data_IF_249237321876
#
_entry.id   IF_249237321876
#
_cell.length_a   1.000
_cell.length_b   1.000
_cell.length_c   1.000
_cell.angle_alpha   90.00
_cell.angle_beta   90.00
_cell.angle_gamma   90.00
#
_symmetry.space_group_name_H-M   'P 1'
#
loop_
_entity.id
_entity.type
_entity.pdbx_description
1 polymer ?
#
# COMPACT_ATOMS: atom_id res chain seq x y z
N UNK A 1 12.23 -14.40 2.47
CA UNK A 1 10.64 -13.71 2.19
C UNK A 1 10.89 -14.40 0.45
N UNK A 2 12.06 -13.40 -0.17
CA UNK A 2 12.35 -13.98 -1.77
C UNK A 2 11.37 -15.50 -2.11
N UNK A 3 11.87 -16.71 -1.22
CA UNK A 3 11.36 -18.27 -1.18
C UNK A 3 9.69 -17.69 -1.28
N UNK A 4 9.11 -17.25 -0.61
CA UNK A 4 7.35 -17.77 -0.06
C UNK A 4 7.11 -16.97 -1.28
N UNK A 5 7.15 -15.72 -1.43
CA UNK A 5 6.71 -14.89 -2.52
C UNK A 5 6.56 -15.23 -3.87
N UNK A 6 7.61 -15.93 -3.59
CA UNK A 6 8.46 -16.44 -5.62
C UNK A 6 7.30 -17.89 -6.10
N UNK A 7 7.14 -18.54 -4.74
CA UNK A 7 6.12 -19.62 -5.53
C UNK A 7 4.33 -19.11 -6.30
N UNK A 8 3.68 -17.66 -5.22
CA UNK A 8 2.98 -17.39 -5.36
C UNK A 8 2.88 -16.73 -6.56
N UNK A 9 4.26 -15.64 -6.68
CA UNK A 9 4.76 -14.93 -8.18
C UNK A 9 4.81 -15.94 -9.67
N UNK A 10 4.76 -17.20 -9.19
CA UNK A 10 5.18 -18.03 -10.00
C UNK A 10 3.63 -18.21 -10.87
N UNK A 11 2.76 -19.07 -9.85
CA UNK A 11 1.80 -19.13 -9.95
C UNK A 11 0.89 -17.99 -10.71
N UNK A 12 0.88 -16.76 -9.93
CA UNK A 12 0.06 -15.80 -10.74
C UNK A 12 0.72 -15.17 -12.24
N UNK A 13 1.72 -15.23 -12.13
CA UNK A 13 2.39 -15.23 -14.06
C UNK A 13 1.96 -16.35 -14.61
N UNK A 14 1.96 -17.62 -14.48
CA UNK A 14 1.29 -18.54 -15.07
C UNK A 14 0.05 -18.23 -15.38
N UNK A 15 -0.82 -18.17 -14.74
CA UNK A 15 -2.15 -17.35 -14.93
C UNK A 15 -2.05 -15.90 -15.70
N UNK A 16 -1.23 -15.04 -15.44
CA UNK A 16 -1.40 -13.82 -16.29
C UNK A 16 -0.79 -13.88 -17.67
N UNK A 17 -0.33 -15.16 -17.98
CA UNK A 17 0.71 -15.41 -19.73
C UNK A 17 -0.05 -17.04 -20.48
N UNK A 18 -0.95 -17.37 -19.59
CA UNK A 18 -1.71 -18.31 -19.94
C UNK A 18 -3.36 -18.14 -19.81
N UNK A 19 -3.51 -18.64 -20.86
CA UNK A 19 -5.05 -18.80 -21.15
C UNK A 19 -5.65 -19.69 -20.05
N UNK A 20 -7.04 -19.49 -19.52
CA UNK A 20 -7.60 -20.44 -18.65
C UNK A 20 -8.85 -20.59 -18.74
N UNK A 21 -9.37 -21.60 -19.81
CA UNK A 21 -10.26 -22.30 -20.49
C UNK A 21 -10.92 -22.97 -19.98
N UNK A 22 -12.44 -22.73 -19.68
CA UNK A 22 -13.83 -23.02 -18.94
C UNK A 22 -15.21 -23.05 -19.92
N UNK A 23 -15.58 -24.33 -19.83
CA UNK A 23 -16.74 -24.68 -20.30
C UNK A 23 -17.71 -24.42 -19.65
N UNK A 24 -18.40 -23.16 -19.96
CA UNK A 24 -19.30 -23.05 -19.02
C UNK A 24 -21.23 -23.89 -19.37
N UNK A 25 -20.90 -24.62 -18.28
CA UNK A 25 -21.88 -25.85 -18.13
C UNK A 25 -23.41 -25.83 -18.48
N UNK A 26 -23.70 -24.23 -18.52
CA UNK A 26 -25.65 -24.06 -18.80
C UNK A 26 -25.32 -23.73 -20.28
N UNK A 27 -24.60 -22.88 -21.05
CA UNK A 27 -24.28 -22.74 -22.06
C UNK A 27 -23.46 -23.23 -23.68
N UNK A 28 -22.58 -24.32 -22.68
CA UNK A 28 -21.81 -25.60 -23.55
C UNK A 28 -20.60 -24.44 -24.61
N UNK A 29 -20.64 -22.98 -23.80
CA UNK A 29 -19.55 -22.19 -25.00
C UNK A 29 -18.06 -22.51 -23.85
N UNK A 30 -17.14 -22.40 -24.79
CA UNK A 30 -15.86 -22.10 -24.00
C UNK A 30 -15.63 -20.55 -23.62
N UNK A 31 -15.19 -20.53 -22.56
CA UNK A 31 -14.83 -18.74 -22.13
C UNK A 31 -13.33 -18.68 -21.86
N UNK A 32 -12.75 -18.05 -22.25
CA UNK A 32 -11.28 -17.90 -21.77
C UNK A 32 -11.29 -16.84 -21.07
N UNK A 33 -10.63 -17.05 -20.04
CA UNK A 33 -10.24 -16.05 -18.79
C UNK A 33 -8.57 -15.75 -18.91
N UNK A 34 -8.11 -14.57 -18.88
CA UNK A 34 -7.08 -14.03 -18.64
C UNK A 34 -6.88 -13.47 -17.39
N UNK A 35 -5.57 -13.65 -16.29
CA UNK A 35 -5.69 -12.82 -14.91
C UNK A 35 -4.60 -11.85 -15.21
N UNK A 36 -5.14 -11.02 -14.44
CA UNK A 36 -4.12 -9.67 -14.55
C UNK A 36 -4.44 -9.20 -12.74
N UNK A 37 -3.14 -9.33 -11.86
CA UNK A 37 -2.80 -8.66 -10.74
C UNK A 37 -2.83 -7.21 -10.85
N UNK A 38 -4.32 -6.53 -10.65
CA UNK A 38 -3.90 -5.35 -10.38
C UNK A 38 -3.39 -4.66 -9.14
N UNK A 39 -4.06 -4.96 -8.04
CA UNK A 39 -3.60 -4.72 -6.76
C UNK A 39 -3.52 -5.45 -5.55
N UNK A 40 -2.54 -5.73 -4.83
CA UNK A 40 -2.27 -6.02 -3.70
C UNK A 40 -2.63 -5.27 -2.14
N UNK A 41 -3.39 -5.61 -1.66
CA UNK A 41 -3.85 -4.65 -0.70
C UNK A 41 -2.50 -5.37 0.88
N UNK A 42 -2.28 -5.02 1.51
CA UNK A 42 -0.85 -5.05 2.45
C UNK A 42 -0.98 -4.54 3.66
N UNK A 43 -0.52 -4.54 4.94
CA UNK A 43 -0.38 -3.58 6.25
C UNK A 43 1.08 -2.62 5.35
N UNK A 44 1.00 -1.90 6.62
CA UNK A 44 2.12 -0.72 6.08
C UNK A 44 3.41 -1.53 6.74
N UNK A 45 3.53 -2.33 7.47
CA UNK A 45 4.53 -3.24 7.71
C UNK A 45 5.08 -4.29 6.91
N UNK A 46 4.13 -4.70 5.95
CA UNK A 46 4.48 -5.88 5.21
C UNK A 46 4.74 -5.13 3.84
N UNK A 47 4.06 -4.23 3.49
CA UNK A 47 4.10 -3.27 2.05
C UNK A 47 5.58 -2.80 1.55
N UNK A 48 6.54 -2.41 2.43
CA UNK A 48 7.89 -1.92 2.21
C UNK A 48 8.57 -2.98 2.01
N UNK A 49 8.25 -4.10 2.84
CA UNK A 49 8.84 -5.84 3.05
C UNK A 49 9.08 -6.10 0.91
N UNK A 50 7.24 -6.33 1.17
CA UNK A 50 7.06 -6.75 0.07
C UNK A 50 7.82 -6.21 -1.74
N UNK A 51 7.63 -5.03 -1.34
CA UNK A 51 8.77 -3.72 -2.27
C UNK A 51 9.81 -3.63 -2.35
N UNK A 52 10.57 -4.59 -1.38
CA UNK A 52 12.05 -4.64 -1.19
C UNK A 52 12.54 -2.89 -1.01
N UNK A 53 11.93 -2.42 0.04
CA UNK A 53 12.48 -1.18 0.58
C UNK A 53 12.35 -1.15 2.19
N UNK A 54 13.28 -0.03 2.57
CA UNK A 54 13.10 0.36 3.54
C UNK A 54 11.83 0.91 4.32
N UNK A 55 11.09 0.40 5.46
CA UNK A 55 9.95 0.74 6.30
C UNK A 55 9.60 1.96 6.36
N UNK A 56 8.53 2.17 6.97
CA UNK A 56 7.88 4.04 6.98
C UNK A 56 9.02 4.71 8.59
N UNK A 57 10.20 4.11 9.03
CA UNK A 57 10.82 4.21 10.31
C UNK A 57 12.05 4.81 9.42
N UNK A 58 12.24 4.18 7.92
CA UNK A 58 13.73 4.88 6.89
C UNK A 58 13.96 6.05 6.33
N UNK A 59 14.98 6.87 5.93
CA UNK A 59 14.95 8.07 5.02
C UNK A 59 13.97 7.35 3.83
N UNK A 60 13.34 8.47 3.47
CA UNK A 60 12.46 7.72 1.88
C UNK A 60 11.64 6.78 2.26
N UNK A 61 10.80 6.27 3.66
CA UNK A 61 10.49 5.32 3.37
C UNK A 61 8.79 4.99 3.19
N UNK A 62 8.27 6.43 2.78
CA UNK A 62 7.45 6.01 2.30
C UNK A 62 7.12 5.69 1.12
N UNK A 63 5.67 4.16 0.89
CA UNK A 63 5.80 4.02 -0.60
C UNK A 63 5.93 4.98 -1.78
N UNK A 64 4.98 5.71 -1.77
CA UNK A 64 4.21 6.67 -2.82
C UNK A 64 5.28 8.36 -3.02
N UNK A 65 5.38 8.35 -2.31
CA UNK A 65 6.30 9.63 -2.65
C UNK A 65 7.89 10.00 -2.14
N UNK A 66 8.96 10.62 -2.60
CA UNK A 66 10.32 10.59 -2.04
C UNK A 66 10.32 12.01 -0.99
N UNK A 67 9.30 11.96 -0.02
CA UNK A 67 9.15 12.83 1.34
C UNK A 67 10.91 12.11 2.02
N UNK A 68 11.83 12.62 2.62
CA UNK A 68 12.90 12.92 3.25
C UNK A 68 12.30 12.73 4.38
N UNK A 69 12.77 12.05 5.68
CA UNK A 69 12.19 11.95 7.40
C UNK A 69 13.65 11.84 7.85
N UNK A 70 13.61 12.62 8.88
CA UNK A 70 15.11 12.55 9.69
C UNK A 70 14.73 11.81 11.56
N UNK A 71 15.53 11.63 12.00
CA UNK A 71 15.28 11.12 12.85
C UNK A 71 15.66 12.49 14.10
N UNK A 72 14.29 12.62 14.65
CA UNK A 72 14.06 13.47 16.40
C UNK A 72 14.50 12.39 17.41
N UNK A 73 15.49 12.36 17.99
CA UNK A 73 15.64 11.19 19.17
C UNK A 73 15.50 9.69 18.64
N UNK A 74 14.85 9.34 19.41
CA UNK A 74 14.61 7.72 18.09
C UNK A 74 13.56 7.45 17.65
N UNK A 75 12.78 8.45 16.98
CA UNK A 75 11.84 8.70 16.27
C UNK A 75 12.10 9.31 14.94
N UNK A 76 12.05 8.63 14.02
CA UNK A 76 11.65 8.99 12.34
C UNK A 76 10.19 10.03 12.58
N UNK A 77 10.65 11.15 11.48
CA UNK A 77 9.51 11.98 11.30
C UNK A 77 9.67 12.48 10.24
N UNK A 78 8.89 12.60 9.65
CA UNK A 78 8.19 13.17 8.48
C UNK A 78 7.51 14.78 8.52
N UNK A 79 8.21 15.76 8.19
CA UNK A 79 7.89 17.06 8.28
C UNK A 79 6.42 17.51 7.66
N UNK A 80 5.35 18.04 7.49
CA UNK A 80 4.30 18.79 6.98
C UNK A 80 5.40 19.89 5.69
N UNK A 81 5.91 19.84 4.69
CA UNK A 81 6.31 20.96 3.60
C UNK A 81 5.45 21.50 3.10
N UNK A 82 5.53 23.00 2.75
CA UNK A 82 4.87 23.52 2.03
C UNK A 82 4.63 23.14 0.36
N UNK A 83 5.48 22.59 0.18
CA UNK A 83 5.61 21.89 -0.93
C UNK A 83 5.73 20.37 -1.32
N UNK A 84 4.97 19.48 -1.70
CA UNK A 84 4.22 18.46 -1.52
C UNK A 84 5.79 17.41 -1.77
N UNK A 85 6.53 16.68 -1.60
CA UNK A 85 7.24 15.90 -1.88
C UNK A 85 6.94 14.91 -3.57
N UNK A 86 7.70 14.69 -4.26
CA UNK A 86 7.47 14.17 -5.77
C UNK A 86 7.05 12.66 -5.49
N UNK A 87 6.05 12.78 -6.22
CA UNK A 87 5.40 11.56 -5.92
C UNK A 87 6.55 10.23 -6.97
N UNK A 88 6.22 9.11 -6.40
CA UNK A 88 7.22 7.68 -7.01
C UNK A 88 6.53 7.38 -8.31
N UNK A 89 6.89 7.55 -9.46
CA UNK A 89 5.84 6.58 -10.95
C UNK A 89 6.44 5.17 -10.58
N UNK A 90 5.55 4.16 -11.76
CA UNK A 90 6.69 2.87 -11.72
C UNK A 90 7.62 3.14 -12.32
N UNK A 91 8.06 4.25 -13.23
CA UNK A 91 9.40 4.18 -14.43
C UNK A 91 10.41 4.64 -12.66
N UNK A 92 10.13 5.62 -12.14
CA UNK A 92 11.38 6.22 -11.45
C UNK A 92 11.31 5.09 -10.10
N UNK A 93 10.39 4.61 -9.81
CA UNK A 93 11.14 3.22 -9.04
C UNK A 93 12.12 2.16 -10.09
N UNK A 94 11.73 1.94 -11.07
CA UNK A 94 12.52 1.36 -11.29
C UNK A 94 14.16 1.30 -11.68
N UNK A 95 14.32 3.05 -12.55
CA UNK A 95 15.26 3.85 -11.90
C UNK A 95 16.16 3.83 -10.71
N UNK A 96 15.34 3.72 -9.68
CA UNK A 96 16.09 3.45 -8.24
C UNK A 96 16.78 2.28 -8.10
N UNK A 97 15.37 0.97 -8.40
CA UNK A 97 16.05 -0.36 -8.66
C UNK A 97 17.21 -0.47 -9.27
N UNK A 98 17.51 0.03 -10.54
CA UNK A 98 18.56 -0.55 -11.24
C UNK A 98 19.77 0.19 -10.52
N UNK A 99 19.90 1.75 -10.08
CA UNK A 99 20.83 2.21 -9.49
C UNK A 99 21.33 1.38 -8.12
N UNK A 100 20.51 0.74 -7.53
CA UNK A 100 21.22 -0.05 -6.11
C UNK A 100 21.43 -1.40 -6.76
N UNK A 101 20.74 -1.97 -7.65
CA UNK A 101 21.73 -3.10 -8.25
C UNK A 101 23.07 -3.23 -8.97
N UNK A 102 23.28 -1.67 -9.85
CA UNK A 102 24.62 -1.62 -10.13
C UNK A 102 26.07 -1.48 -9.58
N UNK A 103 24.99 -1.00 -8.10
CA UNK A 103 26.45 -0.68 -6.97
C UNK A 103 26.74 -1.77 -6.31
N UNK A 104 25.86 -2.58 -6.25
CA UNK A 104 26.07 -3.85 -5.24
C UNK A 104 26.75 -3.79 -3.97
N UNK A 105 26.24 -3.07 -3.41
CA UNK A 105 26.81 -2.65 -1.73
C UNK A 105 25.97 -3.00 -0.73
N UNK A 106 26.28 -3.77 0.24
CA UNK A 106 25.84 -4.28 1.05
C UNK A 106 25.49 -3.03 2.38
N UNK A 107 23.70 -3.14 2.23
CA UNK A 107 22.99 -1.54 3.34
C UNK A 107 22.86 -0.71 2.13
N UNK A 108 23.11 -0.87 1.06
CA UNK A 108 22.80 0.49 0.12
C UNK A 108 21.71 0.86 -0.09
N UNK A 109 21.08 1.96 0.08
CA UNK A 109 19.64 2.04 -0.64
C UNK A 109 19.59 3.39 -1.16
N UNK A 110 18.44 2.83 -2.45
CA UNK A 110 18.72 4.52 -3.17
C UNK A 110 17.00 5.03 -3.05
N UNK A 111 16.85 6.17 -2.61
CA UNK A 111 15.58 6.89 -2.35
C UNK A 111 14.89 5.84 -1.35
N UNK A 112 15.29 4.94 -1.05
CA UNK A 112 14.61 3.61 0.50
C UNK A 112 14.41 2.64 -0.46
N UNK A 113 14.66 2.32 -1.96
CA UNK A 113 14.89 0.88 -2.46
C UNK A 113 15.72 0.19 -1.37
N UNK A 114 16.13 -0.93 -1.50
CA UNK A 114 16.95 -2.26 -1.24
C UNK A 114 17.39 -2.81 -2.64
N UNK A 115 16.65 -2.73 -3.51
CA UNK A 115 16.96 -3.80 -4.48
C UNK A 115 15.91 -4.17 -5.68
N UNK A 116 15.64 -5.53 -6.39
CA UNK A 116 14.64 -5.72 -7.06
C UNK A 116 13.53 -6.37 -6.11
N UNK A 117 12.07 -6.15 -6.23
CA UNK A 117 11.00 -7.22 -5.74
C UNK A 117 11.01 -8.20 -6.62
N UNK A 118 10.42 -9.17 -5.92
CA UNK A 118 9.50 -10.53 -6.50
C UNK A 118 8.41 -9.76 -7.29
N UNK A 119 7.71 -8.87 -6.87
CA UNK A 119 6.39 -8.32 -7.48
C UNK A 119 7.16 -7.92 -9.68
N UNK A 120 7.85 -7.26 -9.43
CA UNK A 120 8.69 -7.28 -10.97
C UNK A 120 8.60 -8.17 -11.65
N UNK A 121 8.58 -9.53 -10.97
CA UNK A 121 8.55 -10.56 -12.59
C UNK A 121 7.06 -10.40 -12.60
N UNK A 122 6.45 -9.77 -12.21
CA UNK A 122 4.73 -9.74 -13.17
C UNK A 122 4.89 -8.63 -13.88
N UNK A 123 4.54 -8.82 -15.06
CA UNK A 123 5.29 -7.67 -16.35
C UNK A 123 4.30 -6.29 -16.43
N UNK A 124 2.74 -6.35 -15.71
CA UNK A 124 1.97 -5.50 -15.34
C UNK A 124 1.33 -5.34 -14.36
N UNK A 125 2.56 -5.31 -13.69
CA UNK A 125 2.35 -4.73 -12.09
C UNK A 125 2.83 -4.06 -11.44
N UNK A 126 1.83 -2.60 -11.22
CA UNK A 126 2.77 -1.46 -10.83
C UNK A 126 3.20 -0.67 -9.44
N UNK A 127 4.33 -1.81 -9.17
CA UNK A 127 5.47 -1.63 -7.93
C UNK A 127 5.08 -0.41 -7.23
N UNK A 128 4.18 0.65 -7.33
CA UNK A 128 4.04 1.90 -6.60
C UNK A 128 2.92 1.86 -5.92
N UNK A 129 1.83 2.08 -7.30
CA UNK A 129 0.82 1.80 -7.16
C UNK A 129 -0.70 0.58 -6.89
N UNK A 130 0.19 -0.16 -7.74
CA UNK A 130 -0.31 -1.36 -7.08
C UNK A 130 -0.32 -2.02 -5.89
N UNK A 131 0.05 -1.03 -4.73
CA UNK A 131 -0.26 -1.32 -3.56
C UNK A 131 -0.77 -0.28 -2.91
N UNK A 132 -2.20 -0.59 -2.58
CA UNK A 132 -3.04 0.97 -2.01
C UNK A 132 -2.86 0.66 -0.76
N UNK A 133 -2.95 1.48 0.10
CA UNK A 133 -3.09 1.81 1.73
C UNK A 133 -4.01 1.01 1.90
N UNK A 134 -3.89 0.39 3.03
CA UNK A 134 -4.91 -1.24 3.84
C UNK A 134 -5.89 0.13 4.49
N UNK A 135 -6.99 -0.30 4.24
CA UNK A 135 -7.52 0.73 4.77
C UNK A 135 -8.13 -0.03 6.55
N UNK A 136 -8.26 -0.77 6.67
CA UNK A 136 -8.02 -1.92 7.93
C UNK A 136 -6.84 -0.98 8.89
N UNK A 137 -6.01 -1.38 8.74
CA UNK A 137 -4.86 -1.43 9.47
C UNK A 137 -4.29 0.16 9.35
N UNK A 138 -4.49 0.57 7.98
CA UNK A 138 -3.71 2.03 8.17
C UNK A 138 -4.63 3.22 8.24
N UNK A 139 -6.24 3.07 7.54
CA UNK A 139 -7.16 3.87 8.03
C UNK A 139 -7.98 3.84 9.36
N UNK A 140 -8.28 2.51 9.64
CA UNK A 140 -9.28 2.64 10.41
C UNK A 140 -8.61 2.56 11.87
N UNK A 141 -7.70 1.94 12.14
CA UNK A 141 -6.86 1.06 13.13
C UNK A 141 -6.06 1.98 13.19
N UNK A 142 -5.01 2.46 12.26
CA UNK A 142 -3.87 3.66 12.50
C UNK A 142 -4.71 4.72 12.94
N UNK A 143 -4.61 6.11 11.58
CA UNK A 143 -4.94 7.34 11.39
C UNK A 143 -6.90 7.73 12.54
N UNK A 144 -7.12 6.91 12.53
CA UNK A 144 -9.01 7.24 12.74
C UNK A 144 -8.54 6.85 14.20
N UNK A 145 -8.16 5.87 14.54
CA UNK A 145 -8.38 5.48 16.02
C UNK A 145 -7.26 6.39 17.03
N UNK A 146 -5.95 6.73 16.30
CA UNK A 146 -5.36 7.92 16.63
C UNK A 146 -6.01 9.13 16.78
N UNK A 147 -6.47 9.63 15.98
CA UNK A 147 -7.26 10.76 16.28
C UNK A 147 -8.37 11.26 17.14
N UNK A 148 -9.24 9.88 17.14
CA UNK A 148 -10.04 9.42 18.31
C UNK A 148 -9.28 9.63 20.01
N UNK A 149 -8.20 9.04 19.96
CA UNK A 149 -7.87 9.09 21.12
C UNK A 149 -7.50 10.35 21.35
N UNK A 150 -6.75 11.27 20.77
CA UNK A 150 -6.63 12.56 20.86
C UNK A 150 -7.51 13.27 20.95
N UNK A 151 -8.57 13.07 20.85
CA UNK A 151 -10.03 14.14 21.02
C UNK A 151 -10.72 13.68 22.10
N UNK A 152 -10.45 12.19 22.47
CA UNK A 152 -10.72 11.51 23.49
C UNK A 152 -10.66 11.68 25.06
N UNK A 153 -9.10 12.31 24.85
CA UNK A 153 -8.50 12.56 26.29
C UNK A 153 -8.52 13.74 26.65
N UNK A 154 -9.42 14.43 28.30
CA UNK A 154 -9.21 15.43 28.72
C UNK A 154 -7.95 16.61 28.74
N UNK A 155 -7.07 15.78 28.51
CA UNK A 155 -5.98 16.93 28.41
C UNK A 155 -5.71 17.63 27.18
N UNK A 156 -6.60 17.53 26.28
CA UNK A 156 -5.88 17.41 24.71
C UNK A 156 -6.51 18.88 24.65
N UNK A 157 -6.43 20.21 24.31
CA UNK A 157 -6.59 21.01 23.27
C UNK A 157 -7.80 20.92 22.24
N UNK A 158 -8.14 19.34 21.84
CA UNK A 158 -8.61 19.46 20.65
C UNK A 158 -9.61 18.64 21.52
N UNK A 159 -10.43 18.40 22.80
CA UNK A 159 -10.95 17.60 23.25
C UNK A 159 -12.30 17.47 22.93
N UNK A 160 -13.19 16.59 22.80
CA UNK A 160 -14.78 16.30 22.39
C UNK A 160 -15.52 16.43 23.31
N UNK A 161 -16.17 17.11 24.00
CA UNK A 161 -16.76 16.73 25.14
C UNK A 161 -18.28 15.75 24.96
N UNK A 162 -18.82 15.07 25.77
CA UNK A 162 -19.52 13.98 25.71
C UNK A 162 -20.71 14.34 24.98
N UNK A 163 -21.42 15.50 24.55
CA UNK A 163 -22.21 15.95 23.56
C UNK A 163 -21.98 15.98 22.43
N UNK A 164 -20.71 16.19 21.94
CA UNK A 164 -19.63 16.23 20.45
C UNK A 164 -19.72 14.72 20.40
N UNK A 165 -19.39 13.84 20.89
CA UNK A 165 -19.61 12.40 20.92
C UNK A 165 -21.20 11.86 20.80
N UNK A 166 -21.62 12.33 21.63
CA UNK A 166 -23.37 11.70 21.23
C UNK A 166 -23.77 12.13 19.89
N UNK A 167 -23.67 13.16 19.23
CA UNK A 167 -23.90 13.88 18.08
C UNK A 167 -23.17 13.39 16.94
N UNK A 168 -21.82 12.86 16.98
CA UNK A 168 -20.92 11.98 16.57
C UNK A 168 -21.88 10.34 16.31
N UNK A 169 -21.71 10.09 17.50
CA UNK A 169 -22.41 8.74 17.19
C UNK A 169 -23.58 8.64 16.40
N UNK A 170 -24.66 9.41 16.83
CA UNK A 170 -26.03 9.96 16.38
C UNK A 170 -25.97 10.24 14.96
N UNK A 171 -24.81 10.87 13.90
CA UNK A 171 -24.73 10.42 12.24
C UNK A 171 -24.46 9.40 11.67
N UNK A 172 -23.54 8.72 13.17
CA UNK A 172 -22.69 7.42 12.66
C UNK A 172 -23.57 6.62 12.21
N UNK A 173 -24.81 6.28 12.91
CA UNK A 173 -25.59 5.53 12.95
C UNK A 173 -26.35 5.48 11.77
N UNK A 174 -26.95 6.84 11.27
CA UNK A 174 -27.23 7.50 10.26
C UNK A 174 -26.34 7.20 9.04
N UNK A 175 -25.21 6.75 8.72
CA UNK A 175 -24.55 6.41 8.10
C UNK A 175 -24.83 4.64 7.04
N UNK A 176 -25.76 4.98 5.73
CA UNK A 176 -26.35 3.69 5.32
C UNK A 176 -24.92 3.12 4.71
N UNK A 177 -24.38 2.19 4.84
CA UNK A 177 -23.56 1.05 3.86
C UNK A 177 -24.29 1.55 2.14
N UNK A 178 -23.48 1.35 1.35
CA UNK A 178 -23.77 0.93 -0.14
C UNK A 178 -24.62 -0.25 0.06
N UNK A 179 -25.63 -0.48 -0.50
CA UNK A 179 -26.31 -1.95 -0.39
C UNK A 179 -25.57 -2.85 -1.81
N UNK A 180 -25.35 -1.70 -2.51
CA UNK A 180 -24.32 -2.29 -3.77
C UNK A 180 -22.97 -1.58 -4.30
N UNK A 181 -21.48 -2.50 -4.09
CA UNK A 181 -20.87 -1.85 -5.04
C UNK A 181 -20.65 -2.36 -6.70
N UNK A 182 -21.62 -2.12 -7.35
CA UNK A 182 -21.30 -2.53 -8.69
C UNK A 182 -20.22 -1.50 -9.26
N UNK A 183 -19.52 -2.09 -9.71
CA UNK A 183 -18.55 -1.24 -10.94
C UNK A 183 -19.39 -0.26 -12.11
N UNK A 184 -18.83 0.75 -12.09
CA UNK A 184 -19.90 1.35 -12.65
C UNK A 184 -19.35 0.42 -14.55
N UNK A 185 -20.71 0.42 -15.13
CA UNK A 185 -19.79 -0.28 -16.65
C UNK A 185 -19.65 0.88 -17.88
#
# INVERSE_FOLDING_TARGET
>A
MKMYLSIFIDQAKDLMNNVVNFTHRLIGEKINYKFYCLLLCMDSVARPVVQFRVQFNGHYGCSWCYAYGFYDGSAMRYLMCRIDPKLRSHESYLQDVDKVERIYRARLTINGVKGRSELLRMNHFNCVWGLPIDYMHGVLLGVTKQLWSIWTTASRNCYLKPSDREEINNRRSKIKRPHEIQRLR
#
